data_IF_376677047724
#
_entry.id   IF_376677047724
#
_cell.length_a   1.000
_cell.length_b   1.000
_cell.length_c   1.000
_cell.angle_alpha   90.00
_cell.angle_beta   90.00
_cell.angle_gamma   90.00
#
_symmetry.space_group_name_H-M   'P 1'
#
loop_
_entity.id
_entity.type
_entity.pdbx_description
1 polymer ?
#
# COMPACT_ATOMS: atom_id res chain seq x y z
N UNK A 1 -1.10 12.18 9.47
CA UNK A 1 -2.05 12.32 8.61
C UNK A 1 -3.02 11.58 9.00
N UNK A 2 -4.41 11.71 8.89
CA UNK A 2 -5.80 11.12 9.90
C UNK A 2 -5.63 9.78 9.21
N UNK A 3 -6.51 8.77 10.06
CA UNK A 3 -6.05 7.53 9.45
C UNK A 3 -7.24 6.96 8.36
N UNK A 4 -8.34 8.00 8.36
CA UNK A 4 -8.61 7.66 7.12
C UNK A 4 -8.68 8.35 5.67
N UNK A 5 -7.42 9.07 6.03
CA UNK A 5 -6.27 9.52 4.80
C UNK A 5 -5.15 8.42 4.25
N UNK A 6 -4.81 8.58 5.14
CA UNK A 6 -3.72 7.01 5.44
C UNK A 6 -4.33 5.82 4.60
N UNK A 7 -5.60 5.69 4.92
CA UNK A 7 -6.33 4.30 4.41
C UNK A 7 -6.66 4.07 2.96
N UNK A 8 -7.14 5.75 2.50
CA UNK A 8 -7.87 6.03 1.48
C UNK A 8 -6.65 6.16 0.23
N UNK A 9 -5.23 6.72 0.82
CA UNK A 9 -4.30 6.36 -0.08
C UNK A 9 -3.57 5.53 -0.37
N UNK A 10 -3.07 4.60 0.51
CA UNK A 10 -3.08 2.87 0.69
C UNK A 10 -4.04 2.29 -0.55
N UNK A 11 -5.37 2.31 -0.22
CA UNK A 11 -6.24 1.39 -1.23
C UNK A 11 -5.95 2.11 -2.62
N UNK A 12 -6.26 3.59 -2.38
CA UNK A 12 -5.99 3.81 -4.21
C UNK A 12 -4.90 3.55 -4.52
N UNK A 13 -3.59 3.37 -4.11
CA UNK A 13 -2.29 2.83 -4.48
C UNK A 13 -2.25 0.96 -4.88
N UNK A 14 -2.96 0.84 -4.18
CA UNK A 14 -3.01 -0.57 -4.30
C UNK A 14 -4.60 -1.14 -5.46
N UNK A 15 -5.01 -0.87 -5.60
CA UNK A 15 -6.27 -1.10 -6.46
C UNK A 15 -5.69 -0.18 -8.16
N UNK A 16 -4.85 0.85 -8.16
CA UNK A 16 -4.74 0.97 -9.63
C UNK A 16 -2.91 0.41 -9.58
N UNK A 17 -2.72 -0.55 -8.82
CA UNK A 17 -1.25 -0.68 -9.34
C UNK A 17 -0.78 -0.64 -10.54
N UNK A 18 -1.14 -1.43 -11.49
CA UNK A 18 -1.00 -1.52 -12.86
C UNK A 18 -0.64 -0.15 -13.78
N UNK A 19 -1.50 1.29 -13.07
CA UNK A 19 -1.35 2.60 -13.22
C UNK A 19 0.33 3.01 -12.70
N UNK A 20 0.74 2.50 -11.51
CA UNK A 20 2.07 2.76 -10.90
C UNK A 20 3.29 1.74 -11.70
N UNK A 21 2.64 0.29 -12.60
CA UNK A 21 3.49 0.03 -13.59
C UNK A 21 4.18 0.55 -14.43
N UNK A 22 3.19 1.76 -14.87
CA UNK A 22 3.30 2.00 -16.15
C UNK A 22 4.41 3.19 -16.30
N UNK A 23 4.87 3.79 -14.62
CA UNK A 23 5.29 4.98 -14.93
C UNK A 23 7.21 4.84 -14.43
N UNK A 24 7.35 4.09 -14.45
CA UNK A 24 9.08 3.44 -14.73
C UNK A 24 9.32 1.87 -14.67
N UNK A 25 9.92 1.20 -15.28
CA UNK A 25 10.22 0.24 -15.44
C UNK A 25 10.47 -0.68 -14.18
N UNK A 26 11.41 0.23 -12.69
CA UNK A 26 11.55 -0.12 -11.49
C UNK A 26 10.38 -0.40 -10.78
N UNK A 27 8.90 -0.07 -10.94
CA UNK A 27 7.88 -0.55 -10.54
C UNK A 27 7.20 -1.32 -11.05
N UNK A 28 7.31 -1.95 -12.64
CA UNK A 28 6.69 -3.20 -13.11
C UNK A 28 6.06 -4.35 -12.74
N UNK A 29 7.12 -4.66 -11.54
CA UNK A 29 6.94 -5.99 -10.74
C UNK A 29 6.03 -5.46 -9.37
N UNK A 30 6.05 -4.08 -8.92
CA UNK A 30 5.59 -3.73 -7.91
C UNK A 30 4.22 -4.55 -7.05
N UNK A 31 4.47 -5.33 -5.68
CA UNK A 31 2.57 -5.78 -5.79
C UNK A 31 2.14 -5.21 -4.26
N UNK A 32 0.68 -5.52 -4.16
CA UNK A 32 0.49 -4.79 -2.88
C UNK A 32 1.10 -5.90 -1.22
N UNK A 33 1.50 -6.70 -1.04
CA UNK A 33 2.45 -7.49 -0.75
C UNK A 33 3.94 -6.62 -0.32
N UNK A 34 4.43 -5.99 -1.39
CA UNK A 34 5.83 -5.79 -1.06
C UNK A 34 5.44 -3.67 -1.02
N UNK A 35 4.45 -3.62 -0.98
CA UNK A 35 3.92 -1.92 -0.46
C UNK A 35 3.57 -2.14 1.23
N UNK A 36 3.22 -3.22 1.50
CA UNK A 36 2.92 -4.00 3.35
C UNK A 36 3.93 -4.17 3.74
N UNK A 37 4.88 -4.06 3.23
CA UNK A 37 6.24 -4.49 4.23
C UNK A 37 6.69 -3.25 4.88
N UNK A 38 7.16 -3.19 6.62
CA UNK A 38 7.66 -2.47 7.47
C UNK A 38 8.78 -2.43 7.28
N UNK A 39 9.65 -1.02 6.93
CA UNK A 39 11.02 -0.49 6.64
C UNK A 39 11.19 -0.34 8.31
N UNK A 40 12.27 0.91 8.34
CA UNK A 40 12.62 1.64 9.60
C UNK A 40 11.72 2.11 9.95
N UNK A 41 10.81 2.91 9.30
CA UNK A 41 10.06 3.45 10.05
C UNK A 41 8.35 2.23 10.33
N UNK A 42 7.85 2.97 11.80
CA UNK A 42 6.43 2.16 11.74
C UNK A 42 5.43 2.49 10.92
N UNK A 43 4.46 1.43 10.25
CA UNK A 43 3.72 1.43 9.66
C UNK A 43 2.46 2.58 10.10
N UNK A 44 1.74 3.56 9.49
CA UNK A 44 0.59 4.16 9.89
C UNK A 44 -0.57 3.00 9.96
N UNK A 45 -1.49 3.64 11.23
CA UNK A 45 -3.09 2.71 11.83
C UNK A 45 -3.73 2.40 10.72
N UNK A 46 -3.87 3.52 9.73
CA UNK A 46 -4.85 3.39 8.88
C UNK A 46 -4.88 2.77 7.95
N UNK A 47 -3.66 2.87 7.31
CA UNK A 47 -2.34 1.65 6.66
C UNK A 47 -2.71 0.51 6.40
N UNK A 48 -1.91 0.18 7.87
CA UNK A 48 -2.17 -1.39 8.25
C UNK A 48 -3.87 -1.84 8.13
N UNK A 49 -4.48 -0.85 8.87
CA UNK A 49 -6.33 -1.44 8.74
C UNK A 49 -6.41 -1.81 7.49
N UNK A 50 -6.51 -1.06 6.02
CA UNK A 50 -6.46 -1.71 4.83
C UNK A 50 -6.00 -3.14 4.24
N UNK A 51 -4.51 -3.23 4.81
CA UNK A 51 -3.81 -4.58 4.41
C UNK A 51 -4.67 -5.54 5.39
N UNK A 52 -4.88 -5.16 6.29
CA UNK A 52 -5.29 -6.25 7.29
C UNK A 52 -7.00 -6.52 6.68
N UNK A 53 -7.60 -5.76 6.79
CA UNK A 53 -9.31 -5.84 5.61
C UNK A 53 -8.93 -6.60 4.28
N UNK A 54 -7.74 -6.93 3.49
CA UNK A 54 -7.31 -7.66 2.15
C UNK A 54 -6.67 -8.87 2.73
N UNK A 55 -6.26 -9.12 3.77
CA UNK A 55 -5.93 -10.09 3.95
C UNK A 55 -4.54 -10.56 3.71
N UNK A 56 -3.25 -8.98 3.59
CA UNK A 56 -2.10 -9.06 3.47
C UNK A 56 -1.33 -9.18 4.63
N UNK A 57 -1.89 -8.68 5.79
CA UNK A 57 -1.19 -8.70 7.33
C UNK A 57 -1.87 -9.14 8.27
N UNK A 58 -1.32 -10.25 9.04
CA UNK A 58 -2.21 -10.72 10.05
C UNK A 58 -2.96 -10.02 11.20
#
# INVERSE_FOLDING_TARGET
MSNDIAYSIVKYIALHLSDFHRISGALKNLTASDLSQESTAPMHEGTRQYYKEVGIIK
#
